data_IF_935629923113
#
_entry.id   IF_935629923113
#
_cell.length_a   1.000
_cell.length_b   1.000
_cell.length_c   1.000
_cell.angle_alpha   90.00
_cell.angle_beta   90.00
_cell.angle_gamma   90.00
#
_symmetry.space_group_name_H-M   'P 1'
#
loop_
_entity.id
_entity.type
_entity.pdbx_description
1 polymer ?
#
# COMPACT_ATOMS: atom_id res chain seq x y z
N UNK A 1 -3.24 4.25 40.20
CA UNK A 1 -3.42 4.27 38.57
C UNK A 1 -2.71 5.04 38.41
N UNK A 2 -1.41 4.57 37.03
CA UNK A 2 -0.10 5.22 36.85
C UNK A 2 -0.25 5.61 35.44
N UNK A 3 -0.92 6.76 34.96
CA UNK A 3 -0.99 7.26 33.12
C UNK A 3 0.14 7.23 33.23
N UNK A 4 0.89 6.39 31.93
CA UNK A 4 1.72 6.80 31.28
C UNK A 4 1.65 7.61 30.00
N UNK A 5 1.92 8.85 30.05
CA UNK A 5 1.93 9.51 28.85
C UNK A 5 3.34 9.37 28.25
N UNK A 6 2.94 8.64 26.72
CA UNK A 6 4.31 9.39 25.90
C UNK A 6 4.19 11.02 25.32
N UNK A 7 5.36 11.08 25.85
CA UNK A 7 5.76 12.17 25.02
C UNK A 7 6.80 12.21 23.92
N UNK A 8 6.52 12.68 22.83
CA UNK A 8 7.98 12.84 22.01
C UNK A 8 9.07 13.32 22.70
N UNK A 9 10.20 13.12 22.05
CA UNK A 9 11.50 13.47 21.98
C UNK A 9 11.84 15.15 22.34
N UNK A 10 11.34 15.87 23.21
CA UNK A 10 11.84 17.22 23.00
C UNK A 10 12.83 17.37 21.90
N UNK A 11 13.92 16.57 21.84
CA UNK A 11 15.28 17.45 21.26
C UNK A 11 14.98 16.67 19.79
N UNK A 12 13.92 16.02 19.43
CA UNK A 12 13.56 15.79 18.27
C UNK A 12 13.12 17.19 17.38
N UNK A 13 13.43 17.35 15.99
CA UNK A 13 12.69 18.79 15.33
C UNK A 13 11.56 18.42 15.65
N UNK A 14 9.99 19.33 15.36
CA UNK A 14 8.72 19.55 15.44
C UNK A 14 8.41 18.97 13.79
N UNK A 15 9.77 18.92 12.72
CA UNK A 15 9.58 17.98 11.16
C UNK A 15 9.85 16.78 11.76
N UNK A 16 10.45 15.96 12.63
CA UNK A 16 10.84 14.65 12.77
C UNK A 16 9.09 13.97 12.89
N UNK A 17 8.34 14.66 13.81
CA UNK A 17 7.16 14.32 14.42
C UNK A 17 6.07 14.85 12.76
N UNK A 18 6.23 15.48 11.98
CA UNK A 18 5.90 15.94 10.38
C UNK A 18 5.98 14.68 9.57
N UNK A 19 4.83 14.54 8.57
CA UNK A 19 4.74 13.13 7.88
C UNK A 19 5.38 13.78 6.34
N UNK A 20 6.58 13.05 6.11
CA UNK A 20 6.82 13.45 5.04
C UNK A 20 6.31 13.64 3.61
N UNK A 21 6.40 15.39 3.43
CA UNK A 21 5.37 16.02 2.35
C UNK A 21 6.21 15.22 1.13
N UNK A 22 4.84 14.91 0.49
CA UNK A 22 5.03 14.54 -0.97
C UNK A 22 5.41 15.72 -1.76
N UNK A 23 6.30 15.33 -3.01
CA UNK A 23 6.97 16.37 -3.98
C UNK A 23 5.80 16.42 -4.79
N UNK A 24 5.74 17.26 -5.43
CA UNK A 24 4.89 17.98 -7.04
C UNK A 24 4.71 17.08 -7.72
N UNK A 25 6.06 16.67 -7.99
CA UNK A 25 6.16 15.53 -9.12
C UNK A 25 5.18 14.05 -8.54
N UNK A 26 5.10 13.66 -7.87
CA UNK A 26 4.69 12.63 -7.78
C UNK A 26 2.99 12.83 -7.33
N UNK A 27 2.69 14.21 -6.83
CA UNK A 27 0.98 14.80 -7.11
C UNK A 27 0.90 14.70 -8.19
N UNK A 28 1.33 14.90 -9.23
CA UNK A 28 1.07 15.55 -10.73
C UNK A 28 0.83 13.59 -10.99
N UNK A 29 1.58 12.79 -10.81
CA UNK A 29 1.69 11.40 -11.77
C UNK A 29 0.44 10.67 -10.79
N UNK A 30 -0.33 11.59 -10.23
CA UNK A 30 -1.54 10.86 -9.25
C UNK A 30 -2.70 11.31 -9.17
N UNK A 31 -2.42 12.55 -10.27
CA UNK A 31 -3.81 13.42 -10.22
C UNK A 31 -4.49 12.90 -10.73
N UNK A 32 -4.97 11.85 -12.28
CA UNK A 32 -5.74 11.90 -13.07
C UNK A 32 -5.64 10.21 -12.86
N UNK A 33 -6.09 9.55 -11.08
CA UNK A 33 -5.88 8.34 -11.15
C UNK A 33 -7.54 8.71 -10.15
N UNK A 34 -8.24 7.90 -10.74
CA UNK A 34 -9.87 7.90 -10.29
C UNK A 34 -9.49 7.32 -8.74
N UNK A 35 -8.75 6.01 -8.45
CA UNK A 35 -8.64 5.48 -7.47
C UNK A 35 -7.53 5.57 -6.41
N UNK A 36 -7.09 6.87 -6.45
CA UNK A 36 -5.59 7.84 -5.96
C UNK A 36 -6.18 7.21 -4.59
N UNK A 37 -4.60 6.59 -4.13
CA UNK A 37 -4.48 6.75 -2.69
C UNK A 37 -5.03 8.41 -1.83
N UNK A 38 -4.00 8.97 -2.58
CA UNK A 38 -4.21 10.35 -1.97
C UNK A 38 -5.48 10.74 -1.46
N UNK A 39 -6.64 10.25 -2.11
CA UNK A 39 -8.28 10.11 -1.82
C UNK A 39 -8.35 9.61 -0.69
N UNK A 40 -7.67 9.04 0.32
CA UNK A 40 -8.19 7.83 0.87
C UNK A 40 -8.23 8.40 2.01
N UNK A 41 -9.78 8.46 2.77
CA UNK A 41 -9.69 9.45 4.28
C UNK A 41 -9.00 8.82 5.46
N UNK A 42 -8.81 7.45 5.15
CA UNK A 42 -8.64 6.82 6.64
C UNK A 42 -6.82 7.49 6.50
N UNK A 43 -6.28 7.18 7.49
CA UNK A 43 -5.14 7.04 8.50
C UNK A 43 -4.14 6.19 7.48
N UNK A 44 -4.60 5.00 7.44
CA UNK A 44 -3.89 3.62 7.06
C UNK A 44 -4.66 3.39 5.47
N UNK A 45 -3.83 2.53 5.08
CA UNK A 45 -4.53 1.30 4.07
C UNK A 45 -3.80 0.16 4.13
N UNK A 46 -3.89 -0.88 3.36
CA UNK A 46 -3.42 -2.41 3.27
C UNK A 46 -2.86 -2.39 1.68
N UNK A 47 -1.08 -2.20 2.02
CA UNK A 47 -1.00 -2.89 0.77
C UNK A 47 -0.36 -4.09 0.53
N UNK A 48 -1.43 -4.57 -0.64
CA UNK A 48 -1.80 -5.81 -1.15
C UNK A 48 -0.74 -6.04 -2.64
N UNK A 49 -0.03 -4.70 -3.26
CA UNK A 49 1.13 -5.34 -4.30
C UNK A 49 1.52 -3.93 -4.51
N UNK A 50 2.99 -4.67 -5.11
CA UNK A 50 4.29 -3.55 -5.22
C UNK A 50 4.28 -3.77 -6.62
N UNK A 51 4.31 -3.04 -7.30
CA UNK A 51 5.01 -3.09 -8.65
C UNK A 51 6.19 -2.37 -9.35
N UNK A 52 7.50 -2.84 -8.96
CA UNK A 52 8.80 -1.84 -9.28
C UNK A 52 9.06 -1.84 -10.74
N UNK A 53 9.65 -0.59 -11.08
CA UNK A 53 10.55 -0.44 -12.28
C UNK A 53 12.07 -1.30 -12.49
N UNK A 54 12.45 -1.72 -11.56
CA UNK A 54 13.34 -2.78 -11.38
C UNK A 54 12.72 -4.23 -11.09
N UNK A 55 13.22 -4.91 -12.40
CA UNK A 55 12.43 -6.27 -12.19
C UNK A 55 11.40 -6.88 -10.83
N UNK A 56 10.07 -7.13 -11.23
CA UNK A 56 9.07 -7.63 -10.10
C UNK A 56 10.12 -9.63 -10.47
N UNK A 57 9.89 -10.29 -9.92
CA UNK A 57 9.95 -11.85 -9.60
C UNK A 57 9.05 -12.49 -10.30
N UNK A 58 8.90 -12.26 -11.74
CA UNK A 58 7.94 -13.22 -11.86
C UNK A 58 7.13 -12.85 -13.34
N UNK A 59 7.24 -12.41 -14.21
CA UNK A 59 7.07 -13.03 -15.65
C UNK A 59 7.73 -13.06 -16.80
N UNK A 60 8.03 -14.07 -17.45
CA UNK A 60 8.45 -14.59 -18.93
C UNK A 60 9.22 -13.33 -19.64
N UNK A 61 10.37 -13.73 -19.79
CA UNK A 61 11.37 -13.17 -21.04
C UNK A 61 12.23 -12.34 -20.75
N UNK A 62 13.43 -12.05 -20.86
CA UNK A 62 14.60 -11.40 -20.72
C UNK A 62 14.46 -10.07 -21.84
N UNK A 63 15.80 -8.95 -21.20
CA UNK A 63 16.22 -8.40 -22.16
C UNK A 63 16.79 -7.06 -21.33
N UNK A 64 17.49 -7.31 -20.38
CA UNK A 64 18.85 -6.25 -19.78
C UNK A 64 19.60 -5.68 -21.00
N UNK A 65 18.85 -4.63 -22.30
CA UNK A 65 19.91 -3.84 -22.68
C UNK A 65 19.10 -2.58 -22.70
N UNK A 66 19.75 -1.55 -22.50
CA UNK A 66 19.44 -0.12 -22.79
C UNK A 66 18.62 0.64 -21.75
N UNK A 67 18.87 2.15 -21.50
CA UNK A 67 18.17 3.10 -20.28
C UNK A 67 16.57 3.40 -20.86
N UNK A 68 16.25 3.02 -22.12
CA UNK A 68 14.76 3.23 -23.01
C UNK A 68 14.12 1.73 -22.32
N UNK A 69 14.62 0.95 -21.56
CA UNK A 69 13.44 0.08 -20.55
C UNK A 69 13.23 0.34 -19.35
N UNK A 70 13.79 1.18 -18.27
CA UNK A 70 13.13 1.98 -17.72
C UNK A 70 11.58 2.14 -17.44
N UNK A 71 11.79 3.29 -18.64
CA UNK A 71 10.55 4.20 -17.70
C UNK A 71 9.04 3.31 -18.64
N UNK A 72 9.83 2.41 -19.29
CA UNK A 72 8.58 1.38 -20.23
C UNK A 72 8.23 0.16 -18.77
N UNK A 73 9.02 -0.13 -17.93
CA UNK A 73 8.85 -0.86 -17.01
C UNK A 73 8.06 -0.27 -15.80
N UNK A 74 8.17 1.10 -15.87
CA UNK A 74 7.32 2.16 -15.00
C UNK A 74 6.36 2.33 -15.49
N UNK A 75 5.90 2.40 -16.88
CA UNK A 75 4.48 2.66 -17.18
C UNK A 75 3.77 1.18 -16.99
N UNK A 76 4.44 -0.10 -17.39
CA UNK A 76 4.09 -1.14 -17.06
C UNK A 76 3.51 -1.61 -15.57
N UNK A 77 4.49 -0.95 -14.71
CA UNK A 77 4.30 -1.39 -13.20
C UNK A 77 2.79 -0.06 -12.81
N UNK A 78 2.78 1.08 -13.62
CA UNK A 78 1.53 1.56 -13.46
C UNK A 78 -0.26 1.42 -14.16
N UNK A 79 -0.09 0.69 -15.25
CA UNK A 79 -0.60 -0.54 -15.83
C UNK A 79 -1.29 -1.37 -15.26
N UNK A 80 -0.43 -1.99 -14.47
CA UNK A 80 -0.26 -3.31 -13.63
C UNK A 80 -1.24 -2.42 -12.15
N UNK A 81 -1.06 -2.13 -11.83
CA UNK A 81 -1.01 -1.23 -10.56
C UNK A 81 -2.99 -0.95 -11.00
N UNK A 82 -3.47 -0.22 -12.14
CA UNK A 82 -4.28 0.64 -12.16
C UNK A 82 -5.25 -1.08 -12.72
N UNK A 83 -5.03 -1.90 -13.58
CA UNK A 83 -5.94 -2.89 -13.55
C UNK A 83 -6.37 -4.16 -12.51
N UNK A 84 -5.59 -4.07 -11.31
CA UNK A 84 -5.36 -4.77 -10.12
C UNK A 84 -6.76 -3.87 -9.24
N UNK A 85 -6.11 -2.71 -8.72
CA UNK A 85 -7.44 -1.47 -8.46
C UNK A 85 -8.83 -1.71 -8.89
N UNK A 86 -9.30 -1.42 -10.18
CA UNK A 86 -10.21 -2.09 -11.23
C UNK A 86 -10.72 -3.65 -10.67
N UNK A 87 -9.81 -4.22 -10.65
CA UNK A 87 -10.14 -5.95 -10.53
C UNK A 87 -11.00 -5.88 -9.01
N UNK A 88 -10.12 -5.56 -8.11
CA UNK A 88 -10.17 -5.48 -6.80
C UNK A 88 -11.62 -4.60 -6.62
N UNK A 89 -11.60 -3.35 -6.87
CA UNK A 89 -12.56 -2.83 -7.05
C UNK A 89 -14.35 -3.27 -7.14
N UNK A 90 -13.78 -4.18 -8.42
CA UNK A 90 -15.11 -5.03 -9.48
C UNK A 90 -15.49 -6.22 -8.07
N UNK A 91 -14.56 -6.20 -7.48
CA UNK A 91 -14.98 -7.55 -6.36
C UNK A 91 -15.42 -7.20 -5.56
N UNK A 92 -15.28 -5.82 -4.92
CA UNK A 92 -16.48 -5.23 -4.39
C UNK A 92 -15.39 -4.38 -2.77
N UNK A 93 -14.30 -4.98 -3.29
CA UNK A 93 -12.74 -3.80 -2.69
C UNK A 93 -12.46 -2.88 -3.03
N UNK A 94 -12.61 -1.94 -1.35
CA UNK A 94 -12.01 -0.54 -1.56
C UNK A 94 -10.72 -0.31 -1.69
N UNK A 95 -10.41 -0.79 -2.91
CA UNK A 95 -8.97 -0.39 -3.64
C UNK A 95 -8.26 0.87 -3.51
N UNK A 96 -6.97 1.04 -3.87
CA UNK A 96 -6.67 2.30 -4.24
C UNK A 96 -5.23 2.09 -4.95
N UNK A 97 -4.97 2.41 -5.77
CA UNK A 97 -3.45 2.95 -6.53
C UNK A 97 -2.61 4.26 -6.03
N UNK A 98 -1.18 3.86 -6.11
CA UNK A 98 -0.63 5.13 -5.99
C UNK A 98 1.06 4.87 -6.69
N UNK A 99 1.05 5.96 -7.35
CA UNK A 99 1.64 5.79 -8.37
C UNK A 99 3.09 6.82 -7.21
N UNK A 100 4.73 6.02 -7.03
CA UNK A 100 5.73 6.81 -6.59
C UNK A 100 6.73 7.00 -7.68
N UNK A 101 7.97 7.24 -7.80
CA UNK A 101 9.38 7.84 -8.40
C UNK A 101 9.87 6.40 -9.22
N UNK A 102 9.74 5.20 -8.35
CA UNK A 102 10.38 4.00 -8.36
C UNK A 102 9.31 2.94 -8.22
N UNK A 103 8.20 3.00 -8.20
CA UNK A 103 7.06 1.83 -8.12
C UNK A 103 5.37 2.28 -8.44
N UNK A 104 4.65 1.43 -8.61
CA UNK A 104 3.24 1.73 -8.31
C UNK A 104 2.80 0.48 -7.36
N UNK A 105 2.17 1.24 -6.16
CA UNK A 105 1.41 0.10 -5.22
C UNK A 105 0.06 0.17 -5.03
N UNK A 106 -0.66 -0.96 -5.00
CA UNK A 106 -2.16 -0.96 -4.41
C UNK A 106 -2.68 -1.64 -3.30
N UNK A 107 -3.30 -0.79 -2.51
CA UNK A 107 -3.63 -0.65 -1.72
C UNK A 107 -5.26 -1.04 -1.53
N UNK A 108 -5.79 -1.35 0.15
CA UNK A 108 -7.04 -1.61 -0.09
C UNK A 108 -7.69 -1.54 1.55
N UNK A 109 -8.86 -1.07 1.51
CA UNK A 109 -9.42 -0.15 2.92
C UNK A 109 -9.11 1.06 3.15
N UNK A 110 -9.91 1.43 3.69
CA UNK A 110 -9.30 3.08 4.78
C UNK A 110 -9.88 2.76 6.38
N UNK A 111 -8.55 2.71 6.77
CA UNK A 111 -8.51 2.29 8.32
C UNK A 111 -8.12 3.93 9.04
N UNK A 112 -8.91 4.08 10.12
CA UNK A 112 -8.06 5.19 11.19
C UNK A 112 -7.17 4.81 11.87
N UNK A 113 -7.01 3.55 12.17
CA UNK A 113 -6.33 2.66 13.55
C UNK A 113 -6.17 1.17 13.09
N UNK A 114 -4.67 0.63 13.15
CA UNK A 114 -4.42 -0.90 12.69
C UNK A 114 -4.74 -1.52 14.11
N UNK A 115 -4.49 -0.95 15.21
CA UNK A 115 -5.70 -1.76 16.25
C UNK A 115 -6.18 -1.29 16.65
N UNK A 116 -7.40 -2.44 17.38
CA UNK A 116 -8.40 -1.47 18.19
C UNK A 116 -8.25 -2.60 19.83
N UNK A 117 -8.53 -1.52 20.27
CA UNK A 117 -8.44 -2.20 22.02
C UNK A 117 -9.51 -0.96 23.22
N UNK A 118 -10.07 -1.68 24.09
CA UNK A 118 -10.30 -0.68 24.96
C UNK A 118 -9.10 -0.13 26.11
N UNK A 119 -9.07 1.09 26.51
CA UNK A 119 -8.72 1.66 27.41
C UNK A 119 -8.07 0.95 28.56
N UNK A 120 -6.28 0.15 28.51
CA UNK A 120 -6.23 -0.88 29.51
C UNK A 120 -6.32 -2.15 28.88
N UNK A 121 -6.94 -2.14 27.67
CA UNK A 121 -7.00 -3.80 27.22
C UNK A 121 -6.02 -4.39 26.42
N UNK A 122 -5.73 -5.50 25.77
CA UNK A 122 -4.76 -6.26 24.89
C UNK A 122 -5.32 -5.29 23.24
N UNK A 123 -4.68 -5.12 23.18
CA UNK A 123 -4.82 -4.11 21.76
C UNK A 123 -5.15 -5.48 20.64
N UNK A 124 -5.69 -5.41 20.08
CA UNK A 124 -5.84 -6.65 18.91
C UNK A 124 -5.71 -5.60 17.37
N UNK A 125 -5.51 -6.73 16.27
CA UNK A 125 -5.47 -6.09 14.66
C UNK A 125 -7.12 -5.43 14.78
N UNK A 126 -7.31 -4.97 13.86
CA UNK A 126 -8.95 -3.95 13.30
C UNK A 126 -9.24 -5.02 12.16
N UNK A 127 -10.24 -5.39 12.75
CA UNK A 127 -11.07 -6.25 12.22
C UNK A 127 -11.15 -6.07 10.34
N UNK A 128 -11.02 -4.92 9.82
CA UNK A 128 -10.78 -4.87 8.49
C UNK A 128 -9.79 -5.24 8.15
N UNK A 129 -8.19 -5.06 8.62
CA UNK A 129 -6.99 -5.77 8.27
C UNK A 129 -6.79 -7.42 8.15
N UNK A 130 -7.83 -7.69 9.16
CA UNK A 130 -7.82 -9.19 9.11
C UNK A 130 -8.48 -9.67 7.95
N UNK A 131 -9.71 -9.26 7.69
CA UNK A 131 -10.43 -9.30 6.92
C UNK A 131 -9.97 -9.21 5.26
N UNK A 132 -8.90 -8.45 5.17
CA UNK A 132 -7.75 -7.96 4.03
C UNK A 132 -6.87 -9.13 4.22
N UNK A 133 -6.45 -9.56 5.48
CA UNK A 133 -4.74 -10.58 5.45
C UNK A 133 -5.58 -11.89 4.75
N UNK A 134 -6.97 -12.21 5.44
CA UNK A 134 -7.43 -13.14 4.70
C UNK A 134 -7.76 -13.46 4.00
N UNK A 135 -8.73 -12.20 3.25
CA UNK A 135 -9.42 -12.91 1.79
C UNK A 135 -8.17 -11.89 0.44
N UNK A 136 -7.33 -11.08 1.03
CA UNK A 136 -5.98 -10.85 -0.06
C UNK A 136 -4.66 -11.26 0.16
N UNK A 137 -4.52 -11.99 1.54
CA UNK A 137 -3.25 -12.84 1.86
C UNK A 137 -2.56 -14.01 1.07
N UNK A 138 -1.87 -15.02 1.83
CA UNK A 138 -1.58 -15.98 0.45
C UNK A 138 -2.96 -16.92 1.11
N UNK A 139 -2.41 -18.33 0.07
CA UNK A 139 -3.43 -19.25 0.94
C UNK A 139 -2.92 -20.20 2.08
N UNK A 140 -3.96 -20.25 2.94
CA UNK A 140 -3.89 -20.95 4.41
C UNK A 140 -3.55 -21.59 4.35
N UNK A 141 -4.07 -22.81 3.35
CA UNK A 141 -4.06 -24.08 3.78
C UNK A 141 -2.48 -24.60 3.32
N UNK A 142 -1.90 -23.83 2.13
CA UNK A 142 -0.67 -24.10 1.52
C UNK A 142 0.53 -23.37 2.45
N UNK A 143 0.09 -22.51 2.87
CA UNK A 143 0.84 -21.94 4.55
C UNK A 143 1.50 -22.49 4.89
N UNK A 144 0.18 -23.37 5.88
CA UNK A 144 -0.12 -24.17 6.73
C UNK A 144 0.85 -25.29 6.55
N UNK A 145 1.05 -25.97 5.29
CA UNK A 145 1.85 -26.90 4.26
C UNK A 145 3.50 -26.62 4.30
N UNK A 146 3.41 -25.21 4.45
CA UNK A 146 4.89 -24.78 4.32
C UNK A 146 5.26 -24.14 3.27
N UNK A 147 4.41 -24.10 2.01
CA UNK A 147 4.42 -23.34 0.58
C UNK A 147 3.89 -22.37 0.88
N UNK A 148 4.12 -21.46 0.41
CA UNK A 148 3.86 -19.80 0.08
C UNK A 148 3.27 -19.75 -1.09
N UNK A 149 2.36 -19.41 -1.26
CA UNK A 149 1.71 -19.48 -2.45
C UNK A 149 0.89 -17.82 -2.47
N UNK A 150 1.12 -16.74 -3.15
CA UNK A 150 0.42 -15.85 -3.57
C UNK A 150 -0.70 -15.51 -3.85
N UNK A 151 -1.65 -14.83 -3.66
CA UNK A 151 -2.76 -14.90 -4.19
C UNK A 151 -2.82 -14.40 -5.72
N UNK A 152 -3.60 -14.75 -6.61
CA UNK A 152 -3.72 -13.86 -7.75
C UNK A 152 -5.21 -13.52 -7.82
N UNK A 153 -5.39 -12.23 -8.67
CA UNK A 153 -6.36 -11.43 -8.68
C UNK A 153 -6.56 -10.89 -10.39
N UNK A 154 -7.36 -11.04 -11.48
CA UNK A 154 -6.86 -11.03 -13.13
C UNK A 154 -5.85 -10.95 -13.24
N UNK A 155 -5.15 -12.89 -12.89
CA UNK A 155 -3.69 -13.05 -13.65
C UNK A 155 -2.62 -11.86 -12.75
N UNK A 156 -2.28 -11.05 -12.06
CA UNK A 156 -1.95 -10.47 -11.09
C UNK A 156 -1.29 -10.86 -10.11
N UNK A 157 -0.24 -11.42 -9.41
CA UNK A 157 0.41 -11.60 -7.47
C UNK A 157 0.38 -11.13 -6.83
N UNK A 158 -0.34 -10.89 -6.35
CA UNK A 158 -0.09 -10.12 -5.11
C UNK A 158 1.04 -10.34 -3.96
N UNK A 159 1.32 -8.93 -3.21
CA UNK A 159 2.13 -9.57 -2.33
C UNK A 159 1.80 -10.71 -1.19
N UNK A 160 2.66 -11.16 -0.77
CA UNK A 160 2.83 -12.01 0.43
C UNK A 160 2.22 -11.51 1.62
N UNK A 161 2.89 -10.82 2.17
CA UNK A 161 2.42 -10.06 3.27
C UNK A 161 1.70 -9.21 3.01
N UNK A 162 0.03 -8.44 2.92
CA UNK A 162 0.04 -7.28 3.25
C UNK A 162 -0.19 -6.92 4.66
N UNK A 163 0.62 -5.46 4.07
CA UNK A 163 1.11 -4.70 5.11
C UNK A 163 0.21 -3.31 5.39
N UNK A 164 -0.21 -2.81 6.63
CA UNK A 164 -0.76 -1.51 6.64
C UNK A 164 0.25 -0.39 6.02
N UNK A 165 0.05 0.43 5.53
CA UNK A 165 0.69 1.68 5.14
C UNK A 165 0.12 3.14 5.56
N UNK A 166 0.65 3.92 6.23
CA UNK A 166 0.01 5.31 6.51
C UNK A 166 0.14 6.05 5.07
N UNK A 167 -1.63 6.10 5.12
CA UNK A 167 -1.58 7.01 3.85
C UNK A 167 -1.35 8.22 3.57
N UNK A 168 -0.28 8.70 2.04
CA UNK A 168 0.16 9.79 1.91
C UNK A 168 -0.69 11.11 1.92
N UNK A 169 0.17 12.02 2.42
CA UNK A 169 -1.04 13.57 2.61
C UNK A 169 -0.20 14.77 1.68
N UNK A 170 -1.08 15.16 0.94
CA UNK A 170 -0.65 16.50 0.18
C UNK A 170 -0.02 17.63 1.32
N UNK A 171 0.41 18.26 0.67
CA UNK A 171 1.59 19.32 1.96
C UNK A 171 0.67 20.29 2.10
N UNK A 172 0.06 20.64 3.30
CA UNK A 172 -0.61 21.95 4.00
C UNK A 172 -0.65 22.98 3.38
N UNK A 173 -1.25 23.35 2.49
CA UNK A 173 -0.93 24.48 2.24
C UNK A 173 -2.02 24.52 0.67
N UNK A 174 -1.81 23.82 -0.19
CA UNK A 174 -2.18 23.99 -1.28
C UNK A 174 -4.28 24.06 -1.26
N UNK A 175 -4.79 24.65 -0.95
CA UNK A 175 -6.26 25.17 -1.51
C UNK A 175 -6.39 25.74 -2.17
#
# INVERSE_FOLDING_TARGET
MRMAFMIPNPLLPSEYFSRPQLDSFVIEMNADVDHSLLDCPGRYSVRVATFTGAGSFGQGAMDASNDDGAESRLIKAAENAHRLTEALRKQGWQAWEFHDRESSVVCVGSLSQVTVGNQGGPQQPHPEFIRIKNGLGPDPEKLAMGTILPKRVDGILLDVDPRPIDVPRLPLGRR
#
